data_IF_204280666161
#
_entry.id   IF_204280666161
#
_cell.length_a   1.000
_cell.length_b   1.000
_cell.length_c   1.000
_cell.angle_alpha   90.00
_cell.angle_beta   90.00
_cell.angle_gamma   90.00
#
_symmetry.space_group_name_H-M   'P 1'
#
loop_
_entity.id
_entity.type
_entity.pdbx_description
1 polymer ?
#
# COMPACT_ATOMS: atom_id res chain seq x y z
N UNK A 1 1.17 28.83 -1.12
CA UNK A 1 0.63 27.68 0.05
C UNK A 1 1.49 26.21 -0.62
N UNK A 2 2.33 25.53 0.22
CA UNK A 2 2.62 24.08 -0.34
C UNK A 2 1.44 23.32 -0.71
N UNK A 3 1.93 22.67 -1.98
CA UNK A 3 0.55 21.62 -2.41
C UNK A 3 1.27 20.61 -1.61
N UNK A 4 0.16 19.68 -1.47
CA UNK A 4 0.52 18.17 -1.05
C UNK A 4 0.34 16.97 -2.16
N UNK A 5 0.61 16.24 -1.84
CA UNK A 5 0.23 14.70 -2.87
C UNK A 5 -0.77 13.72 -1.48
N UNK A 6 -1.83 13.16 -1.54
CA UNK A 6 -2.83 12.83 -0.88
C UNK A 6 -2.44 10.97 -1.49
N UNK A 7 -2.20 10.09 -0.78
CA UNK A 7 -2.02 8.57 -1.03
C UNK A 7 -2.55 7.98 -0.17
N UNK A 8 -3.79 7.09 -0.33
CA UNK A 8 -3.98 6.44 0.00
C UNK A 8 -3.35 4.65 -0.18
N UNK A 9 -3.18 4.11 0.99
CA UNK A 9 -2.23 2.69 0.98
C UNK A 9 -3.11 1.96 1.46
N UNK A 10 -3.56 0.56 0.61
CA UNK A 10 -4.83 0.08 0.44
C UNK A 10 -3.75 -1.35 -0.41
N UNK A 11 -4.87 -2.83 0.74
CA UNK A 11 -4.05 -3.62 0.47
C UNK A 11 -4.56 -4.73 1.46
N UNK A 12 -3.96 -5.52 1.80
CA UNK A 12 -3.22 -6.40 2.75
C UNK A 12 -2.34 -6.47 3.68
N UNK A 13 -1.94 -7.44 4.67
CA UNK A 13 -0.88 -7.67 5.71
C UNK A 13 0.26 -6.22 5.24
N UNK A 14 0.87 -7.37 4.25
CA UNK A 14 1.96 -6.49 3.70
C UNK A 14 1.83 -5.18 3.36
N UNK A 15 0.94 -4.67 2.88
CA UNK A 15 0.88 -2.88 3.06
C UNK A 15 0.81 -1.96 4.07
N UNK A 16 -0.31 -3.01 5.46
CA UNK A 16 -0.72 -2.55 6.61
C UNK A 16 0.81 -2.52 7.56
N UNK A 17 1.36 -3.83 6.87
CA UNK A 17 2.83 -3.70 7.86
C UNK A 17 2.37 -4.67 8.96
N UNK A 18 3.71 -5.79 8.59
CA UNK A 18 4.43 -6.86 9.54
C UNK A 18 5.65 -6.59 9.83
N UNK A 19 6.00 -6.04 9.76
CA UNK A 19 7.80 -5.73 9.43
C UNK A 19 8.53 -5.83 11.12
N UNK A 20 9.47 -6.94 11.27
CA UNK A 20 9.50 -6.95 12.70
C UNK A 20 11.75 -6.80 12.29
N UNK A 21 12.36 -6.24 13.16
CA UNK A 21 14.05 -6.61 13.18
C UNK A 21 14.41 -8.32 13.64
N UNK A 22 15.46 -8.76 13.37
CA UNK A 22 16.12 -10.01 14.36
C UNK A 22 17.49 -9.57 14.28
N UNK A 23 18.13 -10.26 14.95
CA UNK A 23 19.64 -10.20 15.28
C UNK A 23 20.36 -10.08 13.59
N UNK A 24 19.82 -11.19 12.85
CA UNK A 24 20.33 -11.18 11.51
C UNK A 24 20.13 -9.65 10.56
N UNK A 25 18.90 -9.67 10.53
CA UNK A 25 18.09 -8.33 10.07
C UNK A 25 18.00 -7.47 10.82
N UNK A 26 18.69 -6.52 11.77
CA UNK A 26 18.65 -5.49 12.74
C UNK A 26 18.05 -4.23 11.85
N UNK A 27 17.33 -3.89 11.04
CA UNK A 27 16.94 -2.85 10.80
C UNK A 27 15.62 -2.75 10.96
N UNK A 28 15.58 -1.33 11.68
CA UNK A 28 14.17 -1.06 11.76
C UNK A 28 13.71 0.08 10.86
N UNK A 29 12.38 0.25 10.88
CA UNK A 29 11.69 1.41 9.93
C UNK A 29 12.48 2.85 9.73
N UNK A 30 12.76 3.66 9.00
CA UNK A 30 13.28 4.93 8.88
C UNK A 30 12.18 5.78 9.39
N UNK A 31 12.88 6.89 10.49
CA UNK A 31 12.30 7.63 10.78
C UNK A 31 11.57 8.32 9.37
N UNK A 32 10.42 9.16 9.69
CA UNK A 32 9.77 10.20 8.69
C UNK A 32 11.21 11.02 8.08
N UNK A 33 11.66 11.90 6.79
CA UNK A 33 12.29 12.73 7.05
C UNK A 33 11.38 14.15 7.19
N UNK A 34 12.00 15.16 7.89
CA UNK A 34 10.98 15.69 7.94
C UNK A 34 10.34 17.24 7.17
N UNK A 35 8.88 17.32 7.56
CA UNK A 35 8.29 17.46 6.33
C UNK A 35 7.87 17.09 5.49
N UNK A 36 8.39 15.63 5.25
CA UNK A 36 8.00 14.87 4.09
C UNK A 36 6.54 13.96 4.00
N UNK A 37 6.38 13.52 5.32
CA UNK A 37 5.00 13.03 5.75
C UNK A 37 4.14 13.35 6.61
N UNK A 38 2.93 13.18 6.16
CA UNK A 38 1.63 13.49 7.33
C UNK A 38 1.22 12.41 7.43
N UNK A 39 0.54 11.37 8.61
CA UNK A 39 -0.48 10.52 8.72
C UNK A 39 -1.82 11.21 9.20
N UNK A 40 -3.20 11.17 7.84
CA UNK A 40 -4.43 11.62 8.28
C UNK A 40 -4.92 10.45 9.06
N UNK A 41 -5.84 10.87 9.76
CA UNK A 41 -6.51 9.52 11.26
C UNK A 41 -7.54 9.68 10.78
N UNK A 42 -8.37 9.12 9.60
CA UNK A 42 -9.48 9.13 8.94
C UNK A 42 -10.52 8.49 10.33
N UNK A 43 -10.45 7.39 10.72
CA UNK A 43 -10.76 6.65 12.10
C UNK A 43 -10.81 7.60 13.55
N UNK A 44 -9.46 7.46 13.97
CA UNK A 44 -9.35 7.55 15.16
C UNK A 44 -9.30 9.27 15.76
N UNK A 45 -8.61 10.35 14.59
CA UNK A 45 -8.97 11.53 14.94
C UNK A 45 -8.48 12.24 13.83
N UNK A 46 -9.85 12.46 12.90
CA UNK A 46 -10.38 13.25 11.51
C UNK A 46 -9.41 14.64 11.47
N UNK A 47 -9.48 15.21 12.74
CA UNK A 47 -9.30 16.62 13.23
C UNK A 47 -8.25 17.11 12.63
N UNK A 48 -7.07 16.61 12.20
CA UNK A 48 -5.65 16.89 12.34
C UNK A 48 -4.94 16.31 11.36
N UNK A 49 -3.41 16.47 11.20
CA UNK A 49 -2.35 15.76 10.56
C UNK A 49 -1.71 15.23 11.88
N UNK A 50 -0.88 13.91 11.66
CA UNK A 50 0.39 13.55 12.23
C UNK A 50 1.35 13.84 11.91
N UNK A 51 2.75 13.87 12.49
CA UNK A 51 3.83 13.27 11.53
C UNK A 51 4.04 12.22 11.62
N UNK A 52 3.74 11.41 10.04
CA UNK A 52 4.22 10.38 9.65
C UNK A 52 5.02 9.29 10.42
N UNK A 53 4.83 8.52 11.28
CA UNK A 53 5.53 7.35 11.70
C UNK A 53 5.37 5.69 11.64
N UNK A 54 5.96 4.98 12.09
CA UNK A 54 5.49 3.24 12.29
C UNK A 54 5.11 3.39 13.85
N UNK A 55 4.51 2.47 14.01
CA UNK A 55 3.37 1.83 13.09
C UNK A 55 2.36 2.46 12.64
N UNK A 56 2.38 2.78 11.02
CA UNK A 56 1.53 3.57 10.43
C UNK A 56 -0.03 2.77 10.10
N UNK A 57 -0.78 3.42 10.26
CA UNK A 57 -2.23 2.34 10.91
C UNK A 57 -2.69 1.75 12.12
N UNK A 58 -2.22 1.52 12.72
CA UNK A 58 -1.91 1.25 13.59
C UNK A 58 -3.53 1.41 14.43
N UNK A 59 -3.88 2.53 14.60
CA UNK A 59 -4.45 3.43 15.60
C UNK A 59 -6.11 3.05 14.32
N UNK A 60 -6.04 2.97 13.20
CA UNK A 60 -7.11 3.31 12.18
C UNK A 60 -7.98 1.61 11.98
N UNK A 61 -8.49 1.75 13.12
CA UNK A 61 -9.62 0.35 13.07
C UNK A 61 -11.15 0.63 13.16
N UNK A 62 -11.77 0.03 12.02
CA UNK A 62 -13.20 0.16 12.30
C UNK A 62 -13.86 -0.81 12.34
N UNK A 63 -14.94 -1.35 13.14
CA UNK A 63 -15.19 -2.12 13.73
C UNK A 63 -16.15 -2.97 12.11
N UNK A 64 -17.06 -2.17 11.63
CA UNK A 64 -18.01 -2.57 11.06
C UNK A 64 -17.53 -2.24 9.24
N UNK A 65 -15.43 -2.48 9.46
CA UNK A 65 -15.07 -2.27 8.03
C UNK A 65 -13.75 -2.85 8.25
N UNK A 66 -12.77 -1.83 8.03
CA UNK A 66 -11.50 -2.38 8.56
C UNK A 66 -10.76 -2.53 9.63
N UNK A 67 -10.35 -4.01 10.30
CA UNK A 67 -10.59 -3.89 11.70
C UNK A 67 -9.36 -4.91 11.86
N UNK A 68 -7.91 -4.59 12.24
CA UNK A 68 -7.14 -5.34 12.77
C UNK A 68 -6.02 -4.64 14.11
N UNK A 69 -6.60 -4.85 15.18
CA UNK A 69 -6.13 -4.21 16.66
C UNK A 69 -4.83 -4.94 16.63
N UNK A 70 -3.58 -4.28 16.93
CA UNK A 70 -2.58 -5.08 17.87
C UNK A 70 -2.10 -5.83 16.61
N UNK A 71 -1.89 -5.40 15.05
CA UNK A 71 -1.61 -6.46 14.07
C UNK A 71 -0.27 -5.62 13.37
N UNK A 72 -0.62 -4.12 13.33
CA UNK A 72 0.04 -3.43 12.49
C UNK A 72 1.34 -2.97 13.39
N UNK A 73 2.48 -3.66 13.10
CA UNK A 73 3.70 -3.03 13.46
C UNK A 73 4.27 -2.31 12.29
N UNK A 74 6.00 -2.41 11.70
CA UNK A 74 6.38 -1.82 11.00
C UNK A 74 6.07 -1.86 9.71
N UNK A 75 6.15 -0.57 8.87
CA UNK A 75 5.47 -1.14 7.30
C UNK A 75 6.66 -0.57 6.35
N UNK A 76 6.31 -0.48 5.11
CA UNK A 76 7.37 0.28 3.92
C UNK A 76 7.13 2.08 3.51
N UNK A 77 5.82 1.84 4.41
CA UNK A 77 5.05 3.77 3.87
C UNK A 77 6.11 4.69 4.87
N UNK A 78 6.81 4.65 5.81
CA UNK A 78 8.31 6.01 5.68
C UNK A 78 8.61 5.79 4.65
N UNK A 79 9.77 4.56 4.22
CA UNK A 79 10.49 4.25 3.49
C UNK A 79 10.19 5.15 2.02
N UNK A 80 8.28 4.26 1.75
CA UNK A 80 7.91 5.21 0.29
C UNK A 80 8.20 6.71 0.85
N UNK A 81 7.50 6.78 1.66
CA UNK A 81 7.23 8.50 1.82
C UNK A 81 8.59 9.35 1.81
N UNK A 82 9.60 8.72 2.50
CA UNK A 82 10.97 9.19 2.07
C UNK A 82 11.71 9.02 0.80
N UNK A 83 11.44 8.44 0.28
CA UNK A 83 11.94 8.01 -1.12
C UNK A 83 11.29 9.06 -2.22
N UNK A 84 9.97 9.08 -2.07
CA UNK A 84 9.32 9.91 -2.80
C UNK A 84 9.59 11.30 -2.57
N UNK A 85 9.29 11.47 -0.99
CA UNK A 85 9.63 13.24 -1.22
C UNK A 85 11.12 13.65 -1.15
N UNK A 86 11.78 12.59 -1.57
CA UNK A 86 13.62 13.13 -1.97
C UNK A 86 13.94 13.66 -3.34
N UNK A 87 13.18 12.85 -4.40
CA UNK A 87 12.15 13.20 -5.82
C UNK A 87 11.90 13.81 -5.88
N UNK A 88 10.42 14.13 -5.45
CA UNK A 88 9.38 14.84 -6.10
C UNK A 88 9.20 16.29 -5.69
N UNK A 89 9.90 16.18 -4.34
CA UNK A 89 9.88 17.58 -3.47
C UNK A 89 8.52 17.56 -2.70
N UNK A 90 7.72 16.83 -3.03
CA UNK A 90 6.38 17.51 -2.47
C UNK A 90 6.20 16.45 -0.98
N UNK A 91 5.45 16.88 0.22
CA UNK A 91 5.12 16.65 1.06
C UNK A 91 3.43 15.13 0.53
N UNK A 92 3.78 14.50 1.52
CA UNK A 92 2.75 13.17 1.53
C UNK A 92 2.02 13.77 2.20
N UNK A 93 0.45 13.19 2.12
CA UNK A 93 -0.61 13.01 3.17
C UNK A 93 -0.84 11.91 3.38
N UNK A 94 -0.68 10.59 3.88
CA UNK A 94 -0.58 8.78 3.82
C UNK A 94 -2.22 8.63 4.74
N UNK A 95 -2.84 7.97 4.05
CA UNK A 95 -4.06 7.31 4.79
C UNK A 95 -3.90 6.04 4.49
N UNK A 96 -3.42 5.20 5.89
CA UNK A 96 -4.01 3.75 5.73
C UNK A 96 -5.33 2.98 5.58
N UNK A 97 -5.04 2.35 4.64
CA UNK A 97 -6.63 1.43 4.36
C UNK A 97 -6.11 0.28 4.12
N UNK A 98 -5.37 -0.78 4.91
CA UNK A 98 -4.97 -2.15 4.76
C UNK A 98 -6.06 -3.30 5.59
N UNK A 99 -6.05 -4.37 5.24
CA UNK A 99 -6.92 -5.32 6.18
C UNK A 99 -6.22 -6.70 6.28
N UNK A 100 -5.25 -7.30 6.66
CA UNK A 100 -4.58 -8.16 6.77
C UNK A 100 -5.55 -9.57 6.39
N UNK A 101 -5.10 -10.57 5.58
CA UNK A 101 -5.66 -11.66 4.91
C UNK A 101 -7.21 -11.36 3.97
N UNK A 102 -7.25 -10.06 3.46
CA UNK A 102 -8.43 -9.89 2.57
C UNK A 102 -8.34 -10.41 0.81
N UNK A 103 -9.39 -11.03 1.07
CA UNK A 103 -9.17 -11.52 -0.82
C UNK A 103 -9.92 -9.86 -1.56
N UNK A 104 -9.39 -10.01 -3.00
CA UNK A 104 -9.52 -9.17 -3.86
C UNK A 104 -11.70 -8.55 -3.94
N UNK A 105 -11.96 -9.76 -3.34
CA UNK A 105 -13.28 -9.57 -3.71
C UNK A 105 -14.13 -8.86 -2.60
N UNK A 106 -13.42 -9.00 -1.52
CA UNK A 106 -13.37 -8.07 -0.10
C UNK A 106 -13.21 -6.38 -0.50
N UNK A 107 -12.44 -6.49 -1.91
CA UNK A 107 -12.52 -4.68 -1.56
C UNK A 107 -13.27 -4.29 -2.88
N UNK A 108 -14.57 -4.92 -3.25
CA UNK A 108 -15.50 -4.17 -4.28
C UNK A 108 -16.29 -3.24 -3.43
N UNK A 109 -16.71 -2.36 -4.92
CA UNK A 109 -18.04 -1.72 -4.34
C UNK A 109 -19.16 -2.47 -2.89
N UNK A 110 -19.37 -1.33 -2.10
CA UNK A 110 -20.71 -2.09 -1.89
C UNK A 110 -20.32 -3.14 -0.49
N UNK A 111 -18.75 -3.49 -0.60
CA UNK A 111 -18.59 -4.10 0.32
C UNK A 111 -18.02 -3.50 1.97
N UNK A 112 -18.00 -4.04 3.18
CA UNK A 112 -17.17 -2.85 4.13
C UNK A 112 -16.12 -2.52 3.93
N UNK A 113 -15.27 -3.56 3.23
CA UNK A 113 -13.58 -2.61 3.27
C UNK A 113 -13.38 -1.43 2.15
N UNK A 114 -14.43 -1.41 0.97
CA UNK A 114 -14.34 -0.58 0.12
C UNK A 114 -15.22 0.65 0.89
N UNK A 115 -16.16 0.03 1.37
CA UNK A 115 -17.18 1.41 2.10
C UNK A 115 -16.00 2.39 2.84
N UNK A 116 -15.34 1.52 3.97
CA UNK A 116 -14.23 2.20 4.53
C UNK A 116 -13.12 3.11 4.49
N UNK A 117 -12.47 2.38 3.22
CA UNK A 117 -11.13 2.87 2.37
C UNK A 117 -11.88 4.28 1.48
N UNK A 118 -13.24 3.74 0.78
CA UNK A 118 -13.69 5.15 0.52
C UNK A 118 -14.01 6.55 1.33
N UNK A 119 -14.57 5.74 2.52
CA UNK A 119 -15.00 6.91 3.69
C UNK A 119 -13.87 7.67 4.37
N UNK A 120 -12.32 6.89 4.36
CA UNK A 120 -10.99 7.20 4.74
C UNK A 120 -10.33 8.29 3.84
N UNK A 121 -10.86 8.42 2.45
CA UNK A 121 -10.07 9.04 1.24
C UNK A 121 -11.41 10.26 1.39
N UNK A 122 -12.69 10.20 1.52
CA UNK A 122 -13.25 11.21 1.48
C UNK A 122 -12.77 12.55 2.54
N UNK A 123 -13.12 11.74 3.98
CA UNK A 123 -12.64 12.46 4.92
C UNK A 123 -11.04 13.26 5.01
N UNK A 124 -10.23 12.92 4.37
CA UNK A 124 -8.87 13.59 4.16
C UNK A 124 -9.25 14.50 3.01
N UNK A 125 -10.08 14.47 2.18
CA UNK A 125 -10.33 15.08 1.05
C UNK A 125 -11.05 16.51 1.70
N UNK A 126 -11.81 15.95 2.49
CA UNK A 126 -12.32 17.18 3.37
C UNK A 126 -11.52 17.78 4.03
N UNK A 127 -11.08 17.43 4.92
CA UNK A 127 -9.90 17.79 5.91
C UNK A 127 -8.85 18.61 5.47
N UNK A 128 -8.40 18.41 4.07
CA UNK A 128 -7.50 19.35 3.55
C UNK A 128 -8.14 20.56 2.85
N UNK A 129 -9.32 20.38 2.51
CA UNK A 129 -9.85 21.32 1.80
C UNK A 129 -10.49 22.42 2.96
N UNK A 130 -11.02 22.21 3.71
CA UNK A 130 -11.38 23.03 5.17
C UNK A 130 -10.61 23.41 5.62
N UNK A 131 -9.13 22.95 5.64
CA UNK A 131 -7.73 23.55 6.17
C UNK A 131 -7.08 24.15 5.63
N UNK A 132 -7.44 24.22 4.07
CA UNK A 132 -7.00 25.43 2.83
C UNK A 132 -5.42 24.62 2.39
N UNK A 133 -5.41 23.21 2.52
CA UNK A 133 -4.06 22.82 2.39
C UNK A 133 -4.47 22.68 0.97
N UNK A 134 -3.80 22.66 -0.38
CA UNK A 134 -4.14 22.58 -1.60
C UNK A 134 -3.82 21.07 -2.45
N UNK A 135 -4.73 20.15 -2.12
CA UNK A 135 -4.14 18.44 -2.78
C UNK A 135 -3.81 19.10 -4.47
N UNK A 136 -2.46 18.76 -4.64
CA UNK A 136 -2.04 18.40 -5.98
C UNK A 136 -2.04 17.44 -6.99
N UNK A 137 -2.17 15.87 -6.04
CA UNK A 137 -2.54 14.66 -7.04
C UNK A 137 -3.64 13.77 -5.46
N UNK A 138 -4.32 13.31 -6.35
CA UNK A 138 -4.68 11.61 -5.13
C UNK A 138 -4.45 10.48 -6.22
N UNK A 139 -3.58 9.73 -5.20
CA UNK A 139 -3.20 8.26 -5.56
C UNK A 139 -3.69 7.07 -4.57
N UNK A 140 -3.74 5.97 -5.32
CA UNK A 140 -3.79 4.48 -4.16
C UNK A 140 -2.23 4.18 -4.39
N UNK A 141 -1.97 3.46 -3.31
CA UNK A 141 -0.67 1.88 -3.53
C UNK A 141 -1.54 1.02 -3.17
N UNK A 142 -1.54 -0.09 -3.82
CA UNK A 142 -1.98 -1.52 -3.86
C UNK A 142 -0.64 -2.31 -3.73
N UNK A 143 -1.11 -3.17 -2.66
CA UNK A 143 -0.13 -4.35 -2.22
C UNK A 143 -1.30 -5.34 -1.70
N UNK A 144 -1.43 -6.21 -2.41
CA UNK A 144 -2.38 -7.52 -2.14
C UNK A 144 -2.52 -8.45 -3.20
N UNK A 145 -3.05 -9.71 -2.71
CA UNK A 145 -2.67 -10.81 -3.63
C UNK A 145 -2.60 -12.43 -3.44
N UNK A 146 -1.97 -12.10 -1.95
CA UNK A 146 -1.22 -13.54 -1.24
C UNK A 146 -2.78 -14.58 -0.96
N UNK A 147 -3.69 -13.63 -0.60
CA UNK A 147 -5.01 -14.22 -0.01
C UNK A 147 -5.83 -15.13 -1.30
N UNK A 148 -5.52 -14.45 -2.33
CA UNK A 148 -6.42 -14.89 -3.76
C UNK A 148 -5.15 -15.66 -3.99
N UNK A 149 -3.98 -15.78 -3.75
CA UNK A 149 -3.18 -16.98 -4.10
C UNK A 149 -3.54 -18.04 -3.15
N UNK A 150 -3.47 -18.22 -2.05
CA UNK A 150 -3.85 -18.81 -0.98
C UNK A 150 -5.24 -19.59 -1.22
N UNK A 151 -6.05 -18.92 -1.69
CA UNK A 151 -7.17 -19.60 -2.24
C UNK A 151 -7.58 -20.00 -3.69
N UNK A 152 -6.78 -19.84 -4.36
CA UNK A 152 -6.42 -20.56 -5.70
C UNK A 152 -7.49 -19.30 -6.51
N UNK A 153 -7.81 -18.26 -6.86
CA UNK A 153 -8.77 -17.66 -6.84
C UNK A 153 -8.27 -17.51 -8.81
N UNK A 154 -8.89 -17.63 -9.40
CA UNK A 154 -9.03 -17.71 -10.45
C UNK A 154 -8.01 -16.15 -11.40
N UNK A 155 -6.81 -16.44 -12.24
CA UNK A 155 -6.18 -15.21 -12.62
C UNK A 155 -7.41 -13.97 -13.40
N UNK A 156 -8.27 -14.38 -14.17
CA UNK A 156 -8.94 -13.62 -14.76
C UNK A 156 -10.12 -13.12 -14.06
N UNK A 157 -10.43 -13.57 -12.84
CA UNK A 157 -10.95 -13.57 -11.64
C UNK A 157 -10.87 -12.13 -10.80
N UNK A 158 -9.42 -12.50 -10.54
CA UNK A 158 -8.58 -11.51 -9.88
C UNK A 158 -8.77 -10.29 -10.58
N UNK A 159 -8.50 -10.28 -11.98
CA UNK A 159 -8.28 -9.27 -12.91
C UNK A 159 -8.99 -8.50 -12.88
N UNK A 160 -10.14 -9.45 -13.15
CA UNK A 160 -11.62 -8.62 -13.49
C UNK A 160 -12.38 -8.10 -12.11
N UNK A 161 -11.80 -8.42 -10.87
CA UNK A 161 -12.46 -7.97 -9.78
C UNK A 161 -11.07 -6.58 -9.23
N UNK A 162 -10.25 -6.65 -9.61
CA UNK A 162 -9.17 -5.71 -9.88
C UNK A 162 -9.46 -4.38 -10.70
N UNK A 163 -9.70 -4.71 -11.66
CA UNK A 163 -10.97 -3.28 -12.41
C UNK A 163 -11.70 -2.93 -11.63
N UNK A 164 -12.82 -3.68 -11.17
CA UNK A 164 -14.01 -2.99 -10.60
C UNK A 164 -13.54 -2.36 -9.79
N UNK A 165 -12.85 -2.57 -8.72
CA UNK A 165 -11.87 -1.78 -7.67
C UNK A 165 -11.51 -0.38 -8.03
N UNK A 166 -10.77 -0.91 -9.03
CA UNK A 166 -9.67 0.08 -9.60
C UNK A 166 -10.74 1.29 -10.63
N UNK A 167 -12.04 1.46 -11.21
CA UNK A 167 -12.82 1.71 -11.72
C UNK A 167 -13.78 2.78 -10.73
N UNK A 168 -13.84 2.53 -9.30
CA UNK A 168 -14.80 2.44 -8.49
C UNK A 168 -13.28 3.61 -7.67
N UNK A 169 -12.60 3.58 -7.52
CA UNK A 169 -11.73 4.19 -6.19
C UNK A 169 -11.62 5.55 -7.85
N UNK A 170 -11.14 5.40 -8.99
CA UNK A 170 -11.35 6.48 -9.64
C UNK A 170 -12.38 7.85 -9.91
N UNK A 171 -13.92 6.29 -9.80
CA UNK A 171 -14.67 7.70 -9.37
C UNK A 171 -15.06 8.69 -8.13
N UNK A 172 -14.04 8.04 -6.86
CA UNK A 172 -13.46 8.34 -5.94
C UNK A 172 -12.76 9.95 -6.07
N UNK A 173 -12.16 10.24 -7.20
CA UNK A 173 -11.07 10.66 -7.59
C UNK A 173 -9.24 10.21 -7.22
N UNK A 174 -9.07 9.54 -7.44
CA UNK A 174 -8.11 8.50 -7.35
C UNK A 174 -7.63 8.41 -8.75
N UNK A 175 -6.41 9.07 -9.48
CA UNK A 175 -5.95 9.71 -10.25
C UNK A 175 -4.96 8.32 -11.06
N UNK A 176 -4.19 7.84 -10.02
CA UNK A 176 -3.36 6.43 -10.34
C UNK A 176 -3.42 5.77 -9.53
N UNK A 177 -3.07 4.28 -9.79
CA UNK A 177 -2.61 3.47 -9.09
C UNK A 177 -1.21 2.65 -8.94
N UNK A 178 -0.27 2.97 -8.00
CA UNK A 178 0.76 2.25 -7.80
C UNK A 178 0.64 1.15 -7.31
N UNK A 179 1.05 0.20 -7.91
CA UNK A 179 1.09 -1.79 -7.67
C UNK A 179 2.16 -2.09 -7.40
N UNK A 180 2.32 -2.66 -6.14
CA UNK A 180 3.19 -3.23 -5.60
C UNK A 180 3.17 -4.82 -5.52
N UNK A 181 3.74 -5.38 -6.67
CA UNK A 181 3.69 -7.11 -6.97
C UNK A 181 4.11 -7.86 -5.35
N UNK A 182 3.02 -8.67 -5.23
CA UNK A 182 3.32 -9.64 -3.98
C UNK A 182 4.89 -10.73 -4.77
N UNK A 183 5.45 -10.93 -3.13
CA UNK A 183 6.42 -11.74 -3.26
C UNK A 183 5.78 -13.67 -3.38
N UNK A 184 6.58 -14.44 -2.93
CA UNK A 184 6.43 -15.59 -2.91
C UNK A 184 5.96 -15.79 -1.23
N UNK A 185 5.20 -17.19 -1.46
CA UNK A 185 4.73 -17.96 -0.30
C UNK A 185 6.93 -18.87 0.48
N UNK A 186 6.39 -19.20 1.45
CA UNK A 186 7.98 -19.19 2.31
C UNK A 186 7.34 -20.57 2.79
N UNK A 187 7.62 -21.71 2.15
CA UNK A 187 7.77 -23.42 2.29
C UNK A 187 7.95 -23.49 3.57
N UNK A 188 9.46 -22.85 3.71
CA UNK A 188 10.08 -23.20 5.07
C UNK A 188 9.88 -22.99 6.19
N UNK A 189 8.89 -21.58 6.42
CA UNK A 189 8.25 -21.46 7.60
C UNK A 189 6.70 -22.33 8.20
N UNK A 190 6.33 -22.87 6.63
CA UNK A 190 5.12 -23.82 6.80
C UNK A 190 5.35 -24.60 8.33
N UNK A 191 4.12 -25.20 8.78
CA UNK A 191 3.58 -25.74 9.65
C UNK A 191 3.89 -27.29 9.04
N UNK A 192 4.34 -28.34 9.44
CA UNK A 192 4.46 -29.88 8.98
C UNK A 192 3.28 -30.25 8.40
N UNK A 193 3.14 -30.40 7.07
CA UNK A 193 1.97 -30.84 6.33
C UNK A 193 0.85 -30.13 5.86
N UNK A 194 1.07 -28.17 6.13
CA UNK A 194 0.57 -27.77 5.51
C UNK A 194 0.62 -27.57 3.94
N UNK A 195 -0.58 -27.34 3.48
CA UNK A 195 -0.46 -27.21 2.23
C UNK A 195 0.29 -25.80 1.52
N UNK A 196 1.22 -26.72 1.00
CA UNK A 196 2.42 -25.26 0.00
C UNK A 196 1.01 -24.54 -0.89
N UNK A 197 1.50 -22.96 -1.18
CA UNK A 197 0.94 -22.07 -1.72
C UNK A 197 1.91 -21.45 -3.20
N UNK A 198 1.04 -22.01 -4.25
CA UNK A 198 1.84 -21.08 -5.31
C UNK A 198 0.95 -20.14 -5.68
N UNK A 199 1.38 -18.86 -5.64
CA UNK A 199 1.23 -17.45 -5.97
C UNK A 199 1.36 -17.24 -7.56
N UNK A 200 1.92 -18.13 -8.04
CA UNK A 200 2.43 -17.82 -9.90
C UNK A 200 1.02 -16.80 -10.79
N UNK A 201 0.27 -17.58 -10.45
CA UNK A 201 -1.08 -17.36 -11.20
C UNK A 201 -1.34 -15.86 -11.05
N UNK A 202 -1.13 -14.78 -9.64
CA UNK A 202 -1.80 -14.54 -8.96
C UNK A 202 -0.66 -12.76 -9.74
N UNK A 203 0.36 -13.38 -9.17
CA UNK A 203 1.75 -12.30 -9.83
C UNK A 203 1.78 -12.14 -11.30
N UNK A 204 1.48 -13.37 -12.40
CA UNK A 204 1.33 -13.25 -13.44
C UNK A 204 -0.12 -12.26 -13.86
N UNK A 205 -1.44 -11.98 -13.05
CA UNK A 205 -2.21 -11.37 -13.45
C UNK A 205 -2.15 -9.90 -13.06
N UNK A 206 -0.79 -9.78 -12.08
CA UNK A 206 -0.45 -8.15 -11.31
C UNK A 206 0.62 -7.78 -12.22
N UNK A 207 1.52 -8.64 -12.99
CA UNK A 207 1.84 -7.90 -14.05
C UNK A 207 1.10 -7.89 -15.41
N UNK A 208 -0.24 -8.99 -16.05
CA UNK A 208 -0.68 -7.85 -17.05
C UNK A 208 -1.26 -7.27 -16.28
N UNK A 209 -2.14 -6.82 -15.15
CA UNK A 209 -3.03 -5.29 -14.92
C UNK A 209 -1.97 -4.15 -14.98
N UNK A 210 -0.84 -4.50 -15.02
CA UNK A 210 0.28 -3.39 -14.60
C UNK A 210 0.47 -2.74 -16.04
N UNK A 211 0.65 -3.81 -17.40
CA UNK A 211 0.77 -3.85 -18.88
C UNK A 211 -0.38 -3.32 -19.82
N UNK A 212 -1.68 -3.26 -19.42
CA UNK A 212 -2.71 -3.50 -19.78
C UNK A 212 -3.58 -2.18 -19.41
N UNK A 213 -3.78 -1.78 -17.95
CA UNK A 213 -3.95 -0.87 -17.97
C UNK A 213 -3.61 0.86 -17.68
N UNK A 214 -3.45 1.27 -18.42
CA UNK A 214 -2.93 3.33 -18.37
C UNK A 214 -3.20 3.20 -16.96
N UNK A 215 -4.07 3.26 -16.10
CA UNK A 215 -4.27 3.83 -15.19
C UNK A 215 -3.21 3.14 -13.92
N UNK A 216 -2.75 1.70 -13.98
CA UNK A 216 -1.51 1.36 -13.01
C UNK A 216 -0.26 1.48 -13.41
N UNK A 217 0.66 1.51 -12.40
CA UNK A 217 2.54 1.38 -12.66
C UNK A 217 2.80 0.57 -11.55
N UNK A 218 3.42 -0.05 -11.96
CA UNK A 218 4.06 -1.69 -11.20
C UNK A 218 5.12 -0.47 -10.39
N UNK A 219 5.26 -0.27 -9.63
CA UNK A 219 6.51 0.53 -8.81
C UNK A 219 7.47 -0.28 -8.12
N UNK A 220 6.49 -1.45 -7.74
CA UNK A 220 8.27 -2.55 -7.20
C UNK A 220 7.92 -4.00 -7.22
N UNK A 221 8.75 -4.82 -7.84
CA UNK A 221 8.68 -6.28 -7.47
C UNK A 221 9.25 -6.64 -6.73
N UNK A 222 9.93 -5.86 -5.78
CA UNK A 222 11.19 -6.85 -4.87
C UNK A 222 11.04 -7.98 -4.02
N UNK A 223 9.22 -7.67 -3.52
CA UNK A 223 9.17 -8.63 -2.38
C UNK A 223 9.53 -10.29 -3.31
N UNK A 224 9.25 -10.42 -4.68
CA UNK A 224 9.97 -11.84 -5.10
C UNK A 224 11.40 -12.12 -4.65
N UNK A 225 12.17 -11.26 -4.25
CA UNK A 225 13.53 -11.35 -4.26
C UNK A 225 14.08 -11.95 -2.82
N UNK A 226 12.54 -11.82 -1.73
CA UNK A 226 12.96 -11.88 -0.03
C UNK A 226 12.88 -13.35 -0.04
N UNK A 227 12.19 -13.85 -0.50
CA UNK A 227 11.81 -15.59 0.09
C UNK A 227 13.87 -15.76 -0.53
N UNK A 228 14.49 -15.87 -1.45
CA UNK A 228 16.02 -16.20 -1.84
C UNK A 228 16.86 -15.74 -0.60
N UNK A 229 16.54 -14.34 -0.64
CA UNK A 229 17.31 -13.72 0.62
C UNK A 229 17.42 -13.89 1.71
N UNK A 230 16.02 -14.94 2.43
CA UNK A 230 16.14 -14.72 3.51
C UNK A 230 15.39 -14.21 4.04
N UNK A 231 14.84 -12.75 3.82
CA UNK A 231 14.11 -11.83 4.61
C UNK A 231 12.58 -12.02 4.91
N UNK A 232 12.38 -13.48 4.46
CA UNK A 232 11.09 -13.83 5.05
C UNK A 232 10.87 -14.10 6.75
N UNK A 233 10.37 -13.44 7.40
CA UNK A 233 10.22 -13.82 8.81
C UNK A 233 8.78 -15.60 9.20
N UNK A 234 8.17 -15.32 8.43
CA UNK A 234 7.39 -16.11 8.75
C UNK A 234 7.09 -16.95 6.86
N UNK A 235 5.33 -17.58 6.82
CA UNK A 235 5.17 -17.90 5.59
C UNK A 235 5.02 -16.87 4.57
N UNK A 236 4.43 -15.58 5.01
CA UNK A 236 3.86 -14.65 3.86
C UNK A 236 4.46 -13.37 3.87
N UNK A 237 5.20 -12.81 5.58
CA UNK A 237 5.95 -11.32 5.73
C UNK A 237 6.66 -11.36 6.23
N UNK A 238 7.68 -9.94 5.87
CA UNK A 238 8.97 -9.70 5.89
C UNK A 238 9.42 -9.14 6.87
N UNK A 239 10.73 -9.04 7.08
CA UNK A 239 11.45 -8.38 8.31
C UNK A 239 11.55 -6.71 7.55
N UNK A 240 11.68 -6.05 8.64
CA UNK A 240 11.44 -5.03 8.49
C UNK A 240 12.76 -4.08 7.09
N UNK A 241 13.73 -4.75 7.00
CA UNK A 241 14.35 -4.53 5.74
C UNK A 241 13.75 -4.75 4.69
N UNK A 242 13.40 -5.59 4.12
CA UNK A 242 12.48 -6.16 3.09
C UNK A 242 11.57 -4.99 2.97
N UNK A 243 11.00 -4.30 3.99
CA UNK A 243 9.50 -2.91 3.51
C UNK A 243 10.25 -2.14 3.73
N UNK A 244 11.21 -2.23 4.18
CA UNK A 244 12.49 -0.45 3.94
C UNK A 244 12.83 -0.44 2.41
N UNK A 245 13.54 -1.85 1.93
CA UNK A 245 14.04 -1.98 0.66
C UNK A 245 12.94 -1.45 -0.66
N UNK A 246 11.43 -2.15 -0.65
CA UNK A 246 10.80 -2.33 -1.12
C UNK A 246 9.73 -0.82 -1.14
N UNK A 247 9.53 -0.15 -0.22
CA UNK A 247 9.32 1.45 -0.10
C UNK A 247 9.94 2.07 -0.38
N UNK A 248 11.56 2.26 -0.42
CA UNK A 248 12.19 3.09 -1.16
C UNK A 248 12.20 3.01 -2.64
N UNK A 249 12.06 1.47 -3.36
CA UNK A 249 12.11 1.53 -4.73
C UNK A 249 10.66 1.69 -5.20
N UNK A 250 9.71 1.24 -4.63
CA UNK A 250 8.32 1.91 -4.36
C UNK A 250 8.14 3.35 -4.98
N UNK A 251 8.90 4.03 -3.61
CA UNK A 251 8.50 5.61 -3.50
C UNK A 251 9.59 6.35 -4.88
N UNK A 252 10.63 5.66 -4.83
CA UNK A 252 11.22 6.40 -5.60
C UNK A 252 10.79 6.12 -7.04
N UNK A 253 9.95 5.06 -7.50
CA UNK A 253 9.68 5.12 -9.03
C UNK A 253 8.02 5.86 -8.86
N UNK A 254 7.56 6.08 -8.03
CA UNK A 254 6.34 6.93 -8.59
C UNK A 254 7.07 8.41 -8.15
N UNK A 255 7.65 8.90 -7.71
CA UNK A 255 8.13 10.31 -7.83
C UNK A 255 8.63 10.48 -9.11
N UNK A 256 9.65 9.34 -9.75
CA UNK A 256 9.86 9.56 -11.33
C UNK A 256 8.38 9.58 -12.19
N UNK A 257 7.89 8.62 -12.16
CA UNK A 257 6.03 8.78 -12.76
C UNK A 257 5.83 9.58 -12.52
N UNK A 258 5.49 10.56 -11.53
CA UNK A 258 4.85 11.69 -11.35
C UNK A 258 5.32 12.74 -11.62
N UNK A 259 6.66 13.26 -11.89
CA UNK A 259 7.34 14.41 -12.28
C UNK A 259 7.36 14.37 -13.97
N UNK A 260 7.03 13.00 -14.78
CA UNK A 260 7.19 12.80 -15.99
C UNK A 260 5.97 13.05 -16.21
N UNK A 261 4.75 13.06 -15.30
CA UNK A 261 3.33 12.74 -15.52
C UNK A 261 3.10 14.82 -15.69
N UNK A 262 3.68 15.49 -14.90
CA UNK A 262 3.43 16.90 -14.66
C UNK A 262 3.96 17.56 -16.14
N UNK A 263 5.33 16.96 -16.06
CA UNK A 263 6.06 17.44 -17.24
C UNK A 263 4.93 17.63 -18.61
N UNK A 264 4.40 16.49 -18.99
CA UNK A 264 3.49 16.68 -20.05
C UNK A 264 2.24 17.26 -20.33
N UNK A 265 1.89 17.68 -18.76
CA UNK A 265 0.42 18.42 -18.66
C UNK A 265 1.35 19.89 -18.69
N UNK A 266 2.41 20.65 -19.12
CA UNK A 266 3.05 21.72 -19.63
C UNK A 266 3.54 21.88 -20.65
N UNK A 267 3.63 20.87 -21.83
CA UNK A 267 4.25 20.61 -23.18
C UNK A 267 2.65 20.86 -23.83
#
# INVERSE_FOLDING_TARGET
>A
MRQIDLFLFMGQSNMGGRGVSSPRFPQKAPSCLPHAGYEFRAVTDPSRLYPLSEPFGQWENRPDGIYEPGRKTGSLVTAFVNAYYKKACVPVVAVSAARGGSLISQWLPGTPFFRDAALRLQDAVSFLGKSQIPIRHKFMVWCQGESDGKNKTPPEEYKRDFRTLLKAMTALGIEHCFLIRIGHYNPAAAEPGAPLQDYTPILTAQDQLAAEEPFITMVSTKFAEMLERGLMQDTYHYYQQAYNEVGDDAGSRTADFVKESDRRIFQ
#
